data_IF_174267161216
#
_entry.id   IF_174267161216
#
_cell.length_a   1.000
_cell.length_b   1.000
_cell.length_c   1.000
_cell.angle_alpha   90.00
_cell.angle_beta   90.00
_cell.angle_gamma   90.00
#
_symmetry.space_group_name_H-M   'P 1'
#
loop_
_entity.id
_entity.type
_entity.pdbx_description
1 polymer ?
#
# COMPACT_ATOMS: atom_id res chain seq x y z
N UNK A 1 30.48 -7.01 5.04
CA UNK A 1 30.11 -5.80 4.93
C UNK A 1 30.41 -4.87 4.73
N UNK A 2 29.85 -4.00 3.81
CA UNK A 2 30.62 -2.23 3.83
C UNK A 2 29.99 -1.38 5.17
N UNK A 3 30.68 -1.06 6.18
CA UNK A 3 30.30 0.04 6.81
C UNK A 3 29.16 0.97 6.76
N UNK A 4 29.23 1.26 5.21
CA UNK A 4 28.31 2.31 4.84
C UNK A 4 26.85 1.62 4.86
N UNK A 5 26.63 0.77 4.41
CA UNK A 5 25.70 -0.10 4.44
C UNK A 5 25.31 -0.92 5.89
N UNK A 6 25.85 -0.28 6.45
CA UNK A 6 25.14 -0.33 8.02
C UNK A 6 24.59 0.91 8.54
N UNK A 7 24.87 2.33 8.23
CA UNK A 7 24.20 3.39 8.54
C UNK A 7 22.68 3.40 8.88
N UNK A 8 21.99 3.91 10.16
CA UNK A 8 20.12 3.62 10.07
C UNK A 8 20.00 2.16 10.22
N UNK A 9 20.65 1.13 10.15
CA UNK A 9 20.34 -0.38 9.78
C UNK A 9 20.04 -0.97 11.52
N UNK A 10 19.32 -1.98 12.10
CA UNK A 10 19.11 -2.54 13.24
C UNK A 10 19.82 -4.05 13.16
N UNK A 11 20.65 -4.68 13.52
CA UNK A 11 20.69 -5.52 13.14
C UNK A 11 21.33 -6.57 14.08
N UNK A 12 21.18 -8.48 14.40
CA UNK A 12 21.55 -9.06 15.84
C UNK A 12 22.82 -9.39 15.43
N UNK A 13 23.25 -9.87 16.54
CA UNK A 13 24.76 -10.32 16.30
C UNK A 13 24.88 -11.14 15.41
N UNK A 14 24.77 -12.18 15.27
CA UNK A 14 24.52 -13.04 13.37
C UNK A 14 24.57 -12.31 12.59
N UNK A 15 24.44 -11.22 12.87
CA UNK A 15 24.42 -10.71 11.02
C UNK A 15 25.53 -9.54 10.79
N UNK A 16 26.84 -8.95 11.80
CA UNK A 16 27.45 -8.24 11.52
C UNK A 16 29.01 -9.55 12.17
N UNK A 17 30.28 -8.52 10.92
CA UNK A 17 30.85 -9.49 11.38
C UNK A 17 32.06 -8.83 12.47
N UNK A 18 32.43 -9.79 12.83
CA UNK A 18 33.26 -9.43 14.33
C UNK A 18 34.31 -7.83 14.14
N UNK A 19 34.52 -7.25 12.94
CA UNK A 19 35.18 -6.12 13.05
C UNK A 19 34.23 -4.75 13.24
N UNK A 20 32.79 -4.86 12.66
CA UNK A 20 31.81 -4.17 12.64
C UNK A 20 31.48 -3.81 14.31
N UNK A 21 31.34 -4.38 14.96
CA UNK A 21 30.72 -4.41 16.45
C UNK A 21 31.01 -3.59 17.27
N UNK A 22 32.28 -3.32 17.32
CA UNK A 22 33.13 -2.21 17.84
C UNK A 22 33.15 -0.79 17.57
N UNK A 23 32.17 -0.49 15.98
CA UNK A 23 31.87 0.33 15.48
C UNK A 23 30.08 0.88 15.83
N UNK A 24 29.40 -0.54 16.39
CA UNK A 24 28.11 -0.32 16.35
C UNK A 24 27.73 0.22 18.09
N UNK A 25 26.32 0.94 17.83
CA UNK A 25 25.63 1.31 19.37
C UNK A 25 24.68 -0.13 19.68
N UNK A 26 24.65 -0.44 20.91
CA UNK A 26 23.70 -1.39 21.53
C UNK A 26 22.64 -0.91 21.97
N UNK A 27 21.20 -1.37 21.77
CA UNK A 27 19.96 -1.30 22.14
C UNK A 27 19.69 -2.90 22.62
N UNK A 28 18.55 -2.49 24.01
CA UNK A 28 18.40 -3.90 24.68
C UNK A 28 17.74 -4.39 23.96
N UNK A 29 17.54 -6.22 23.36
CA UNK A 29 16.72 -6.77 22.65
C UNK A 29 15.46 -6.30 23.27
N UNK A 30 15.02 -6.50 24.15
CA UNK A 30 13.74 -6.54 24.79
C UNK A 30 13.70 -5.52 26.10
N UNK A 31 12.75 -5.19 26.50
CA UNK A 31 12.75 -4.23 27.33
C UNK A 31 11.43 -4.41 28.30
N UNK A 32 11.52 -4.62 29.78
CA UNK A 32 10.55 -5.00 30.68
C UNK A 32 9.77 -3.09 30.69
N UNK A 33 8.56 -3.74 30.79
CA UNK A 33 7.16 -2.54 30.73
C UNK A 33 6.81 -3.10 31.71
N UNK A 34 5.62 -1.86 32.28
CA UNK A 34 4.84 -2.46 33.07
C UNK A 34 3.16 -3.34 33.31
N UNK A 35 3.63 -3.72 31.89
CA UNK A 35 2.51 -4.44 30.84
C UNK A 35 2.69 -5.58 30.50
N UNK A 36 4.61 -5.92 30.54
CA UNK A 36 5.39 -7.25 30.15
C UNK A 36 6.66 -6.78 29.61
N UNK A 37 7.16 -7.87 28.92
CA UNK A 37 8.20 -7.57 27.93
C UNK A 37 7.78 -7.73 26.56
N UNK A 38 8.70 -6.90 26.27
CA UNK A 38 8.26 -6.52 24.75
C UNK A 38 9.70 -6.25 24.28
N UNK A 39 9.80 -6.81 22.72
CA UNK A 39 10.82 -6.78 21.80
C UNK A 39 10.98 -5.28 21.11
N UNK A 40 12.46 -4.54 21.54
CA UNK A 40 12.71 -3.14 20.67
C UNK A 40 12.74 -3.64 19.29
N UNK A 41 12.85 -4.69 18.49
CA UNK A 41 13.05 -4.38 17.08
C UNK A 41 11.12 -3.97 16.71
N UNK A 42 10.96 -5.37 16.96
CA UNK A 42 9.20 -4.90 16.40
C UNK A 42 7.82 -4.35 17.58
N UNK A 43 8.15 -4.54 18.94
CA UNK A 43 7.41 -3.92 19.85
C UNK A 43 6.14 -5.26 20.02
N UNK A 44 6.63 -6.50 19.96
CA UNK A 44 5.73 -7.83 19.98
C UNK A 44 6.00 -7.78 21.83
N UNK A 45 4.84 -8.07 22.23
CA UNK A 45 4.81 -8.42 23.84
C UNK A 45 5.11 -9.88 23.74
N UNK A 46 5.77 -10.15 24.65
CA UNK A 46 6.51 -11.61 24.49
C UNK A 46 5.72 -12.67 25.51
N UNK A 47 5.23 -13.42 25.15
CA UNK A 47 4.62 -14.30 25.73
C UNK A 47 5.88 -15.33 26.71
N UNK A 48 5.81 -15.03 27.87
CA UNK A 48 6.86 -15.51 28.70
C UNK A 48 6.50 -17.04 29.00
N UNK A 49 5.38 -17.68 29.32
CA UNK A 49 4.74 -19.20 29.37
C UNK A 49 5.47 -20.30 28.30
N UNK A 50 5.12 -19.43 26.81
CA UNK A 50 5.15 -20.27 25.56
C UNK A 50 6.50 -19.80 24.88
N UNK A 51 7.36 -18.80 25.09
CA UNK A 51 8.15 -18.05 24.13
C UNK A 51 9.71 -17.92 24.86
N UNK A 52 9.97 -19.31 25.33
CA UNK A 52 11.04 -19.54 26.35
C UNK A 52 11.69 -20.32 25.79
N UNK A 53 13.41 -20.56 26.09
CA UNK A 53 14.82 -21.44 25.72
C UNK A 53 14.69 -22.09 26.63
N UNK A 54 15.49 -23.41 26.27
CA UNK A 54 15.96 -24.11 27.36
C UNK A 54 17.01 -23.49 28.20
N UNK A 55 17.78 -22.39 27.67
CA UNK A 55 19.01 -21.33 28.50
C UNK A 55 18.00 -21.00 28.98
N UNK A 56 16.38 -20.42 29.28
CA UNK A 56 16.20 -19.43 30.60
C UNK A 56 15.53 -18.28 29.34
N UNK A 57 16.30 -18.22 28.50
CA UNK A 57 15.80 -16.65 27.93
C UNK A 57 14.81 -16.51 27.13
N UNK A 58 14.09 -15.60 26.90
CA UNK A 58 13.23 -15.03 25.98
C UNK A 58 13.38 -15.32 24.54
N UNK A 59 12.54 -15.33 23.52
CA UNK A 59 12.92 -15.17 22.38
C UNK A 59 11.48 -14.86 21.50
N UNK A 60 11.45 -13.69 20.18
CA UNK A 60 10.69 -13.23 19.42
C UNK A 60 10.11 -13.84 18.67
N UNK A 61 8.88 -14.49 18.72
CA UNK A 61 8.46 -15.30 17.22
C UNK A 61 8.21 -14.65 16.05
N UNK A 62 7.74 -12.98 16.35
CA UNK A 62 7.51 -12.22 15.41
C UNK A 62 8.97 -11.93 14.60
N UNK A 63 9.85 -11.95 15.22
CA UNK A 63 11.43 -11.50 14.19
C UNK A 63 11.83 -12.75 14.10
N UNK A 64 11.50 -14.01 14.22
CA UNK A 64 12.28 -15.42 13.53
C UNK A 64 13.20 -15.06 12.21
N UNK A 65 12.11 -14.85 11.55
CA UNK A 65 11.91 -14.58 9.60
C UNK A 65 13.43 -13.00 9.60
N UNK A 66 13.48 -12.47 10.57
CA UNK A 66 14.45 -11.47 10.34
C UNK A 66 15.58 -11.73 11.57
N UNK A 67 16.15 -12.92 11.62
CA UNK A 67 17.00 -12.94 12.82
C UNK A 67 16.39 -12.48 14.37
N UNK A 68 16.39 -14.17 15.12
CA UNK A 68 15.63 -14.23 16.20
C UNK A 68 16.64 -13.10 17.57
N UNK A 69 15.58 -12.13 17.43
CA UNK A 69 15.43 -11.71 18.53
C UNK A 69 15.21 -12.08 20.50
N UNK A 70 16.67 -12.25 21.18
CA UNK A 70 16.61 -12.84 22.67
C UNK A 70 16.56 -11.64 23.48
N UNK A 71 15.90 -12.34 24.56
CA UNK A 71 16.11 -11.27 26.03
C UNK A 71 17.79 -11.63 26.70
N UNK A 72 18.55 -11.91 26.41
CA UNK A 72 19.75 -12.44 26.49
C UNK A 72 20.94 -11.72 25.79
N UNK A 73 20.72 -11.13 24.64
CA UNK A 73 21.27 -10.62 23.74
C UNK A 73 20.99 -9.11 23.18
N UNK A 74 21.89 -7.93 22.49
CA UNK A 74 21.32 -6.92 22.69
C UNK A 74 21.18 -6.82 20.79
N UNK A 75 20.73 -5.75 20.34
CA UNK A 75 20.61 -5.40 19.20
C UNK A 75 21.59 -4.63 18.69
N UNK A 76 22.35 -4.28 17.65
CA UNK A 76 23.47 -3.71 16.96
C UNK A 76 22.56 -2.50 16.01
N UNK A 77 23.04 -1.26 15.81
CA UNK A 77 22.80 -0.26 15.49
C UNK A 77 23.82 0.42 15.24
N UNK A 78 24.04 1.40 13.79
CA UNK A 78 24.82 2.18 13.39
C UNK A 78 23.90 3.78 13.35
N UNK A 79 24.16 4.92 13.77
CA UNK A 79 23.70 6.29 14.00
C UNK A 79 23.65 6.35 12.01
N UNK A 80 22.22 7.15 11.65
CA UNK A 80 22.74 7.18 10.51
C UNK A 80 23.46 8.26 10.15
N UNK A 81 24.37 8.91 8.98
CA UNK A 81 24.77 9.70 8.40
C UNK A 81 24.36 10.67 7.61
N UNK A 82 25.15 11.60 7.33
CA UNK A 82 24.23 12.83 6.86
C UNK A 82 25.08 12.32 4.85
N UNK A 83 23.96 12.77 3.81
CA UNK A 83 24.49 12.69 2.60
C UNK A 83 24.76 13.71 2.33
N UNK A 84 25.77 14.23 1.30
CA UNK A 84 25.76 15.16 0.23
C UNK A 84 24.41 16.03 -0.15
N UNK A 85 24.56 17.34 -0.17
CA UNK A 85 23.79 17.79 -0.49
C UNK A 85 23.53 18.08 -1.79
N UNK A 86 22.30 17.35 -2.46
CA UNK A 86 22.01 17.32 -3.93
C UNK A 86 20.70 17.64 -4.69
N UNK A 87 20.43 18.62 -5.91
CA UNK A 87 19.16 18.55 -6.70
C UNK A 87 18.89 17.75 -7.32
N UNK A 88 17.96 16.67 -7.02
CA UNK A 88 17.69 15.49 -7.38
C UNK A 88 16.79 15.35 -8.33
N UNK A 89 15.83 16.10 -8.20
CA UNK A 89 14.33 16.24 -8.56
C UNK A 89 14.17 16.61 -10.54
N UNK A 90 14.08 15.52 -11.40
CA UNK A 90 14.31 15.58 -12.52
C UNK A 90 12.74 15.85 -13.44
N UNK A 91 12.08 15.90 -12.78
CA UNK A 91 10.55 15.70 -13.06
C UNK A 91 10.23 17.05 -13.69
N UNK A 92 9.65 17.16 -15.00
CA UNK A 92 9.21 18.54 -15.59
C UNK A 92 7.50 18.33 -15.55
N UNK A 93 7.00 17.77 -15.10
CA UNK A 93 5.47 17.82 -15.23
C UNK A 93 4.65 18.90 -14.10
N UNK A 94 3.57 19.39 -14.65
CA UNK A 94 3.01 20.81 -13.96
C UNK A 94 1.85 19.49 -12.94
N UNK A 95 2.15 20.51 -11.28
CA UNK A 95 1.04 19.76 -10.29
C UNK A 95 -0.30 20.79 -10.82
N UNK A 96 -1.44 20.44 -10.62
CA UNK A 96 -2.40 20.89 -10.70
C UNK A 96 -2.73 22.07 -9.26
N UNK A 97 -3.61 23.12 -9.34
CA UNK A 97 -3.26 24.51 -8.38
C UNK A 97 -3.99 23.41 -6.96
N UNK A 98 -4.79 22.39 -7.17
CA UNK A 98 -5.06 22.02 -5.76
C UNK A 98 -3.05 20.35 -5.16
N UNK A 99 -3.03 20.38 -6.08
CA UNK A 99 -1.76 19.49 -6.13
C UNK A 99 -0.94 20.16 -5.61
N UNK A 100 -0.20 21.34 -5.88
CA UNK A 100 0.25 22.18 -5.76
C UNK A 100 0.21 22.69 -3.80
N UNK A 101 -1.14 23.19 -3.59
CA UNK A 101 -0.97 23.89 -2.43
C UNK A 101 -0.79 22.24 -1.73
N UNK A 102 -1.43 21.07 -1.69
CA UNK A 102 -1.19 19.66 -0.45
C UNK A 102 0.59 19.72 -0.60
N UNK A 103 1.06 19.88 -1.73
CA UNK A 103 3.18 19.57 -2.01
C UNK A 103 3.63 20.99 -1.25
N UNK A 104 2.91 22.00 -1.56
CA UNK A 104 3.60 23.04 -0.48
C UNK A 104 3.27 23.06 1.27
N UNK A 105 2.15 22.16 1.34
CA UNK A 105 1.04 22.16 3.20
C UNK A 105 2.46 20.92 3.08
N UNK A 106 3.00 19.99 2.39
CA UNK A 106 3.32 19.07 2.73
C UNK A 106 5.42 19.85 3.00
N UNK A 107 5.83 20.60 1.81
CA UNK A 107 7.04 21.30 2.13
C UNK A 107 7.26 21.82 3.42
N UNK A 108 6.35 22.27 3.88
CA UNK A 108 6.04 23.61 5.04
C UNK A 108 6.13 22.68 6.27
N UNK A 109 5.17 21.53 6.41
CA UNK A 109 5.43 20.49 6.95
C UNK A 109 6.81 20.21 7.59
N UNK A 110 7.81 19.85 6.88
CA UNK A 110 9.01 19.42 7.16
C UNK A 110 9.58 20.53 8.36
N UNK A 111 9.34 22.01 8.43
CA UNK A 111 9.38 22.56 10.00
C UNK A 111 8.54 22.27 10.98
N UNK A 112 7.36 21.43 11.21
CA UNK A 112 6.79 21.16 12.13
C UNK A 112 7.20 19.56 12.57
N UNK A 113 6.99 19.21 13.59
CA UNK A 113 7.42 17.58 13.26
C UNK A 113 6.85 16.70 13.96
N UNK A 114 5.21 17.18 13.99
CA UNK A 114 4.27 16.62 14.24
C UNK A 114 3.84 16.06 12.90
N UNK A 115 3.08 14.24 13.03
CA UNK A 115 2.81 13.52 11.17
C UNK A 115 1.80 14.46 10.82
N UNK A 116 1.72 14.01 9.79
CA UNK A 116 1.08 14.85 8.38
C UNK A 116 0.24 13.59 8.26
N UNK A 117 -1.30 13.76 7.68
CA UNK A 117 -2.03 12.88 6.78
C UNK A 117 -2.52 13.02 5.36
N UNK A 118 -2.54 12.84 4.39
CA UNK A 118 -2.76 13.13 3.30
C UNK A 118 -3.86 12.27 2.86
N UNK A 119 -5.18 12.59 3.04
CA UNK A 119 -6.25 11.67 2.39
C UNK A 119 -6.54 12.12 1.01
N UNK A 120 -5.51 11.68 -0.23
CA UNK A 120 -6.25 11.90 -1.70
C UNK A 120 -6.72 11.02 -2.38
N UNK A 121 -7.91 11.28 -3.14
CA UNK A 121 -8.60 10.42 -3.83
C UNK A 121 -7.32 9.53 -4.82
N UNK A 122 -8.38 8.34 -5.15
CA UNK A 122 -7.52 7.33 -6.06
C UNK A 122 -7.23 8.11 -7.84
N UNK A 123 -6.20 8.38 -8.20
CA UNK A 123 -6.00 8.87 -9.35
C UNK A 123 -6.11 11.03 -8.90
N UNK A 124 -5.62 11.01 -7.74
CA UNK A 124 -5.47 12.32 -7.27
C UNK A 124 -3.79 12.57 -7.61
N UNK A 125 -2.87 11.93 -7.94
CA UNK A 125 -1.44 12.43 -8.15
C UNK A 125 -0.75 12.39 -7.23
N UNK A 126 -0.74 10.85 -6.27
CA UNK A 126 -0.22 11.03 -4.98
C UNK A 126 1.02 10.90 -4.57
N UNK A 127 1.74 10.62 -5.99
CA UNK A 127 3.29 10.39 -6.03
C UNK A 127 3.59 11.98 -6.60
N UNK A 128 3.13 12.48 -7.41
CA UNK A 128 3.83 13.98 -7.62
C UNK A 128 3.70 14.71 -6.70
N UNK A 129 2.82 14.80 -5.81
CA UNK A 129 2.76 15.60 -4.52
C UNK A 129 3.82 15.44 -3.68
N UNK A 130 4.40 13.93 -3.81
CA UNK A 130 5.49 14.19 -2.39
C UNK A 130 6.60 14.57 -3.55
N UNK A 131 6.86 14.66 -4.50
CA UNK A 131 8.17 14.96 -4.95
C UNK A 131 8.66 15.78 -4.54
N UNK A 132 8.43 17.04 -4.55
CA UNK A 132 8.82 18.10 -3.46
C UNK A 132 9.37 18.30 -2.03
N UNK A 133 8.86 17.59 -1.63
CA UNK A 133 8.86 17.56 0.07
C UNK A 133 10.20 16.55 0.10
N UNK A 134 10.22 15.71 -0.91
CA UNK A 134 11.51 14.50 -1.01
C UNK A 134 12.31 14.98 -1.19
N UNK A 135 11.97 15.92 -2.49
CA UNK A 135 13.48 16.45 -3.20
C UNK A 135 13.97 17.41 -2.22
N UNK A 136 12.87 18.27 -1.68
CA UNK A 136 13.64 19.61 -0.66
C UNK A 136 14.43 18.77 0.71
N UNK A 137 14.05 17.62 1.11
CA UNK A 137 14.66 16.89 2.36
C UNK A 137 16.07 16.17 1.75
N UNK A 138 16.24 15.34 0.20
CA UNK A 138 17.75 15.01 0.13
C UNK A 138 18.44 16.13 -0.36
N UNK A 139 17.85 17.26 -0.55
CA UNK A 139 18.86 18.87 -0.75
C UNK A 139 19.41 19.63 0.42
N UNK A 140 18.98 18.69 1.61
CA UNK A 140 19.45 19.21 3.11
C UNK A 140 20.26 18.01 3.60
N UNK A 141 20.61 17.02 2.61
CA UNK A 141 21.61 15.68 2.74
C UNK A 141 20.89 14.98 3.83
N UNK A 142 19.50 14.60 3.89
CA UNK A 142 18.89 13.97 4.87
C UNK A 142 18.48 12.68 3.82
N UNK A 143 18.06 11.44 4.92
CA UNK A 143 17.65 10.34 3.99
C UNK A 143 15.89 10.42 4.38
N UNK A 144 15.27 10.06 2.89
CA UNK A 144 14.29 9.64 3.04
C UNK A 144 13.49 7.88 2.64
N UNK A 145 12.50 7.75 2.91
CA UNK A 145 12.36 6.84 2.76
C UNK A 145 10.44 6.51 2.21
N UNK A 146 10.12 5.48 1.44
CA UNK A 146 8.52 5.35 0.95
C UNK A 146 8.59 3.88 0.78
N UNK A 147 7.29 4.22 2.07
CA UNK A 147 6.84 2.69 2.08
C UNK A 147 5.81 2.74 2.54
N UNK A 148 5.24 1.16 1.39
CA UNK A 148 4.20 0.55 1.18
C UNK A 148 3.78 -0.73 0.86
N UNK A 149 2.33 -1.66 1.74
CA UNK A 149 2.83 -2.65 2.28
C UNK A 149 2.93 -3.61 1.52
N UNK A 150 2.55 -3.42 0.09
CA UNK A 150 2.25 -4.12 -1.41
C UNK A 150 3.47 -4.24 -2.17
N UNK A 151 4.23 -5.63 -2.35
CA UNK A 151 5.23 -6.00 -3.23
C UNK A 151 5.15 -4.64 -4.71
N UNK A 152 3.77 -4.95 -5.19
CA UNK A 152 3.85 -4.37 -6.78
C UNK A 152 3.66 -2.70 -6.86
N UNK A 153 3.02 -2.14 -5.51
CA UNK A 153 3.20 -0.54 -5.41
C UNK A 153 4.75 -0.59 -5.00
N UNK A 154 5.87 -1.07 -4.25
CA UNK A 154 6.88 -0.37 -4.05
C UNK A 154 7.78 -0.68 -5.47
N UNK A 155 7.38 -1.85 -6.57
CA UNK A 155 8.14 -1.87 -7.75
C UNK A 155 7.55 -0.64 -8.89
N UNK A 156 6.03 -0.68 -8.56
CA UNK A 156 5.83 0.94 -9.89
C UNK A 156 6.33 2.15 -8.72
N UNK A 157 6.26 2.33 -8.02
CA UNK A 157 6.80 3.33 -7.75
C UNK A 157 8.42 3.81 -7.60
N UNK A 158 8.88 2.41 -7.70
CA UNK A 158 10.28 2.29 -8.09
C UNK A 158 10.75 2.96 -9.45
N UNK A 159 10.01 2.17 -10.12
CA UNK A 159 10.14 2.35 -11.51
C UNK A 159 9.86 4.36 -12.06
N UNK A 160 9.02 4.22 -11.47
CA UNK A 160 8.28 6.26 -11.31
C UNK A 160 9.17 7.06 -11.01
N UNK A 161 9.95 6.24 -9.79
CA UNK A 161 10.93 7.64 -9.25
C UNK A 161 12.09 7.16 -9.65
N UNK A 162 13.01 6.11 -10.06
CA UNK A 162 13.92 6.20 -10.75
C UNK A 162 14.21 7.00 -12.49
N UNK A 163 13.06 7.38 -13.03
CA UNK A 163 12.43 7.46 -14.30
C UNK A 163 12.98 9.53 -13.40
N UNK A 164 11.74 10.03 -12.15
CA UNK A 164 12.20 11.27 -12.21
C UNK A 164 12.86 11.87 -10.79
N UNK A 165 14.22 11.00 -10.65
CA UNK A 165 14.78 11.60 -9.70
C UNK A 165 16.08 11.12 -10.32
N UNK A 166 17.21 12.07 -10.06
CA UNK A 166 18.84 11.48 -10.34
C UNK A 166 19.43 10.87 -9.57
N UNK A 167 19.39 10.71 -8.13
CA UNK A 167 20.02 10.11 -7.30
C UNK A 167 19.89 8.50 -7.48
N UNK A 168 20.93 7.52 -6.77
CA UNK A 168 20.47 6.52 -7.14
C UNK A 168 19.14 5.76 -5.83
N UNK A 169 18.62 4.85 -6.03
CA UNK A 169 17.47 4.10 -4.98
C UNK A 169 17.29 3.25 -4.66
N UNK A 170 17.74 2.15 -3.48
CA UNK A 170 17.69 1.47 -2.86
C UNK A 170 15.89 1.09 -3.30
N UNK A 171 15.29 -0.45 -3.53
CA UNK A 171 14.18 -1.00 -3.68
C UNK A 171 14.23 -1.94 -2.53
N UNK A 172 13.89 -1.98 -1.91
CA UNK A 172 13.77 -3.30 -0.59
C UNK A 172 12.32 -4.03 -0.84
N UNK A 173 12.16 -5.34 -1.03
CA UNK A 173 10.82 -6.10 -0.71
C UNK A 173 11.35 -7.35 -0.11
N UNK A 174 10.53 -9.01 -0.05
CA UNK A 174 11.18 -9.87 0.07
C UNK A 174 12.03 -10.65 -0.42
N UNK A 175 12.01 -10.37 -1.89
CA UNK A 175 12.52 -11.04 -2.84
C UNK A 175 13.81 -10.00 -3.60
N UNK A 176 13.95 -8.96 -3.33
CA UNK A 176 14.76 -7.81 -3.65
C UNK A 176 16.42 -7.91 -3.54
N UNK A 177 17.19 -7.27 -3.76
CA UNK A 177 18.72 -7.51 -3.85
C UNK A 177 18.85 -6.57 -2.08
N UNK A 178 19.74 -7.21 -1.76
CA UNK A 178 20.38 -6.24 -0.11
C UNK A 178 20.40 -5.02 -0.67
N UNK A 179 20.30 -3.98 0.93
CA UNK A 179 20.07 -3.24 1.04
C UNK A 179 21.74 -2.49 0.77
N UNK A 180 21.34 -1.13 -0.29
CA UNK A 180 23.04 -0.53 -0.11
C UNK A 180 22.32 1.15 0.35
N UNK A 181 23.55 1.66 0.82
CA UNK A 181 23.31 2.77 1.30
C UNK A 181 22.76 4.31 0.00
N UNK A 182 21.65 4.70 0.86
CA UNK A 182 20.92 5.57 -0.46
C UNK A 182 20.44 6.84 -0.07
N UNK A 183 20.23 7.76 -0.55
CA UNK A 183 19.67 9.53 0.02
C UNK A 183 17.63 8.76 -0.15
N UNK A 184 17.48 7.98 -1.13
CA UNK A 184 16.13 7.63 -1.50
C UNK A 184 15.91 5.98 -0.94
N UNK A 185 14.93 5.44 -0.54
CA UNK A 185 15.11 4.37 0.29
C UNK A 185 13.44 3.90 -0.44
N UNK A 186 13.15 3.40 -1.01
CA UNK A 186 11.63 2.59 -1.54
C UNK A 186 11.27 1.24 -1.15
N UNK A 187 10.46 0.68 -0.04
CA UNK A 187 10.69 -0.24 0.75
C UNK A 187 8.99 -0.57 1.10
N UNK A 188 8.95 -2.14 1.64
CA UNK A 188 7.71 -2.56 1.53
C UNK A 188 7.82 -2.35 3.11
N UNK A 189 6.17 -2.06 3.91
CA UNK A 189 6.49 -1.61 5.56
C UNK A 189 7.15 -2.96 6.15
N UNK A 190 7.17 -3.86 6.09
CA UNK A 190 7.80 -4.91 6.83
C UNK A 190 9.56 -4.41 6.97
N UNK A 191 10.06 -4.33 5.63
CA UNK A 191 11.27 -3.48 5.69
C UNK A 191 11.71 -2.59 6.71
N UNK A 192 11.32 -1.78 6.89
CA UNK A 192 11.60 -1.16 8.14
C UNK A 192 11.83 -1.52 9.25
N UNK A 193 10.96 -2.55 9.79
CA UNK A 193 11.73 -3.23 10.67
C UNK A 193 13.33 -4.03 10.94
N UNK A 194 14.00 -3.93 9.89
CA UNK A 194 15.53 -3.36 9.42
C UNK A 194 16.07 -2.39 10.30
N UNK A 195 15.36 -1.02 10.33
CA UNK A 195 16.10 0.23 10.16
C UNK A 195 15.46 0.85 11.63
N UNK A 196 16.39 1.46 12.40
CA UNK A 196 16.36 2.39 13.43
C UNK A 196 17.01 3.44 13.08
N UNK A 197 16.29 4.81 13.54
CA UNK A 197 16.62 6.35 13.61
C UNK A 197 17.10 6.54 12.20
N UNK A 198 16.77 6.00 11.03
CA UNK A 198 17.33 6.01 9.80
C UNK A 198 16.77 7.15 8.80
N UNK A 199 15.37 7.50 8.92
CA UNK A 199 14.98 8.19 8.35
C UNK A 199 14.70 9.65 8.43
N UNK A 200 14.93 10.74 8.01
CA UNK A 200 14.73 12.06 8.30
C UNK A 200 13.01 12.70 7.95
N UNK A 201 12.95 11.67 6.97
CA UNK A 201 11.51 11.75 6.26
C UNK A 201 11.02 10.54 5.76
N UNK A 202 10.29 9.72 6.13
CA UNK A 202 9.02 8.65 6.05
C UNK A 202 7.66 8.82 5.78
N UNK A 203 7.24 8.19 4.67
CA UNK A 203 6.04 8.60 3.44
C UNK A 203 5.68 6.92 3.69
N UNK A 204 4.52 6.72 4.77
CA UNK A 204 4.03 5.60 4.31
C UNK A 204 2.98 5.35 3.04
N UNK A 205 3.21 5.36 1.87
CA UNK A 205 1.54 4.86 0.77
C UNK A 205 0.61 3.51 1.17
N UNK A 206 -0.54 3.99 1.12
CA UNK A 206 -1.42 2.95 1.21
C UNK A 206 -1.68 2.92 2.54
N UNK A 207 -1.90 3.51 3.81
CA UNK A 207 -1.69 3.09 5.36
C UNK A 207 -2.60 2.05 5.49
N UNK A 208 -3.99 2.03 4.76
CA UNK A 208 -5.76 1.83 4.70
C UNK A 208 -5.22 -0.03 4.13
N UNK A 209 -4.30 -0.59 3.90
CA UNK A 209 -3.82 -1.34 3.11
C UNK A 209 -3.96 -3.05 3.99
N UNK A 210 -3.88 -3.71 3.78
CA UNK A 210 -3.52 -4.77 4.68
C UNK A 210 -1.91 -5.17 3.88
N UNK A 211 -1.08 -5.55 5.09
CA UNK A 211 -0.96 -5.89 5.97
C UNK A 211 -0.31 -4.66 7.17
N UNK A 212 -0.92 -3.68 6.57
CA UNK A 212 -0.94 -2.13 7.76
C UNK A 212 -1.54 -1.87 8.42
N UNK A 213 -2.60 -2.54 8.07
CA UNK A 213 -4.27 -1.59 8.71
C UNK A 213 -4.32 -2.58 10.05
N UNK A 214 -4.31 -1.82 11.13
CA UNK A 214 -4.76 -2.44 12.38
C UNK A 214 -3.03 -3.29 12.72
N UNK A 215 -1.94 -3.31 12.34
CA UNK A 215 -0.90 -4.29 12.84
C UNK A 215 0.37 -3.09 13.34
N UNK A 216 0.18 -3.46 15.12
CA UNK A 216 0.80 -2.47 16.35
C UNK A 216 2.57 -2.83 15.70
N UNK A 217 2.93 -4.09 15.21
CA UNK A 217 4.15 -4.23 14.90
C UNK A 217 4.90 -3.02 14.02
N UNK A 218 4.24 -3.00 12.57
CA UNK A 218 4.12 -2.07 11.45
C UNK A 218 4.04 -0.86 12.00
N UNK A 219 3.43 -0.33 13.01
CA UNK A 219 3.47 0.96 13.66
C UNK A 219 4.26 1.76 14.41
N UNK A 220 5.14 -0.07 14.86
CA UNK A 220 6.05 0.17 15.31
C UNK A 220 7.54 -0.32 15.01
N UNK A 221 7.29 -0.15 13.75
CA UNK A 221 8.91 -0.26 12.97
C UNK A 221 8.76 1.07 12.27
N UNK A 222 7.85 1.64 11.99
CA UNK A 222 7.63 2.83 11.53
C UNK A 222 8.02 4.16 12.38
N UNK A 223 7.78 3.78 13.41
CA UNK A 223 8.58 4.88 14.69
C UNK A 223 9.42 4.35 14.97
N UNK A 224 10.03 3.49 14.73
CA UNK A 224 11.63 3.16 14.98
C UNK A 224 12.52 3.62 13.98
N UNK A 225 12.04 3.18 12.91
CA UNK A 225 12.64 3.59 11.36
C UNK A 225 12.77 5.54 11.42
N UNK A 226 11.73 6.02 12.22
CA UNK A 226 11.95 7.05 11.89
C UNK A 226 12.95 7.71 12.62
N UNK A 227 13.69 8.89 12.27
CA UNK A 227 14.51 9.29 13.29
C UNK A 227 13.86 10.13 14.54
N UNK A 228 14.49 10.79 15.82
CA UNK A 228 13.57 11.61 16.47
C UNK A 228 12.98 13.26 16.40
N UNK A 229 13.78 13.69 15.21
CA UNK A 229 13.40 14.96 14.73
C UNK A 229 12.88 14.60 12.91
N UNK A 230 12.73 13.55 12.30
CA UNK A 230 12.46 13.43 11.20
C UNK A 230 10.56 13.66 11.15
N UNK A 231 10.02 13.75 9.77
CA UNK A 231 8.85 14.08 9.73
C UNK A 231 8.38 12.59 9.00
N UNK A 232 7.14 12.22 9.95
CA UNK A 232 6.44 11.00 9.11
C UNK A 232 5.00 11.50 8.36
N UNK A 233 4.77 10.89 7.05
CA UNK A 233 3.72 11.26 6.26
C UNK A 233 2.96 10.53 5.67
N UNK A 234 1.59 10.13 6.09
CA UNK A 234 0.97 8.82 6.29
C UNK A 234 0.16 9.68 4.19
N UNK A 235 0.62 8.53 3.28
CA UNK A 235 -1.04 8.82 2.23
C UNK A 235 -2.05 7.94 1.81
N UNK A 236 -2.70 8.00 1.60
CA UNK A 236 -4.02 7.02 1.82
C UNK A 236 -5.19 8.04 0.92
N UNK A 237 -6.04 6.57 0.13
CA UNK A 237 -7.28 7.41 -0.47
C UNK A 237 -8.39 7.21 0.13
N UNK A 238 -8.53 6.52 1.73
CA UNK A 238 -9.57 6.18 2.40
C UNK A 238 -9.15 6.26 3.79
N UNK A 239 -9.66 6.66 5.06
CA UNK A 239 -9.23 6.76 6.04
C UNK A 239 -9.47 5.78 7.18
N UNK A 240 -8.70 5.27 8.02
CA UNK A 240 -8.87 4.33 8.78
C UNK A 240 -9.14 5.09 10.43
N UNK A 241 -9.83 4.28 10.57
CA UNK A 241 -10.57 4.44 12.18
C UNK A 241 -9.53 4.54 13.21
N UNK A 242 -7.86 3.85 13.17
CA UNK A 242 -6.96 4.46 14.33
C UNK A 242 -6.51 6.10 13.32
N UNK A 243 -6.40 6.52 12.60
CA UNK A 243 -5.92 7.93 11.96
C UNK A 243 -6.75 8.60 12.22
N UNK A 244 -8.22 8.31 12.21
CA UNK A 244 -9.28 9.44 12.05
C UNK A 244 -9.63 9.58 13.65
N UNK A 245 -8.97 8.39 14.42
CA UNK A 245 -8.86 9.00 16.21
C UNK A 245 -7.73 9.54 16.47
N UNK A 246 -6.45 9.80 15.66
CA UNK A 246 -5.55 10.39 15.99
C UNK A 246 -5.76 11.54 15.45
N UNK A 247 -6.57 12.22 14.50
CA UNK A 247 -6.45 13.57 13.92
C UNK A 247 -7.62 13.92 14.64
N UNK A 248 -8.45 13.18 15.05
CA UNK A 248 -9.66 14.01 16.20
C UNK A 248 -8.77 14.68 17.64
N UNK A 249 -7.91 14.14 18.02
CA UNK A 249 -7.36 14.39 19.31
C UNK A 249 -5.75 15.13 18.69
N UNK A 250 -6.18 15.81 17.91
CA UNK A 250 -5.09 16.56 16.98
C UNK A 250 -3.75 16.24 17.06
N UNK A 251 -3.47 14.73 16.80
CA UNK A 251 -2.50 14.10 17.14
C UNK A 251 -1.35 14.19 15.80
N UNK A 252 -2.53 14.18 14.72
CA UNK A 252 -1.83 14.34 13.41
C UNK A 252 -2.27 15.65 12.26
N UNK A 253 -2.04 16.37 11.75
CA UNK A 253 -2.50 17.06 11.05
C UNK A 253 -2.94 16.41 9.68
N UNK A 254 -4.45 16.96 9.63
CA UNK A 254 -5.03 15.98 8.01
C UNK A 254 -4.95 17.05 7.00
N UNK A 255 -4.25 17.25 6.00
CA UNK A 255 -4.69 17.76 4.45
C UNK A 255 -5.90 16.71 3.51
N UNK A 256 -6.81 17.31 2.93
CA UNK A 256 -8.02 16.83 1.93
C UNK A 256 -7.28 16.86 0.70
N UNK A 257 -7.54 15.92 -0.54
CA UNK A 257 -7.21 16.52 -1.72
C UNK A 257 -8.70 15.44 -2.43
N UNK A 258 -10.18 16.34 -2.59
CA UNK A 258 -11.24 15.27 -2.58
C UNK A 258 -10.74 15.23 -4.18
N UNK A 259 -10.20 15.61 -4.86
CA UNK A 259 -10.25 15.29 -6.74
C UNK A 259 -9.48 14.82 -7.35
N UNK A 260 -9.70 14.62 -8.33
CA UNK A 260 -8.80 13.92 -9.71
C UNK A 260 -7.79 14.60 -10.19
N UNK A 261 -6.63 14.41 -10.41
CA UNK A 261 -5.90 15.34 -11.45
C UNK A 261 -6.38 16.01 -12.56
N UNK A 262 -7.51 15.25 -13.08
CA UNK A 262 -7.70 15.68 -14.49
C UNK A 262 -9.38 16.40 -13.84
N UNK A 263 -9.57 16.02 -12.61
CA UNK A 263 -10.96 17.08 -12.13
C UNK A 263 -12.41 16.60 -12.62
N UNK A 264 -12.40 15.45 -12.70
CA UNK A 264 -14.07 14.35 -12.93
C UNK A 264 -14.55 14.45 -11.65
N UNK A 265 -15.77 14.09 -11.72
CA UNK A 265 -16.11 12.92 -10.06
C UNK A 265 -15.20 11.58 -9.84
N UNK A 266 -15.88 11.03 -9.28
CA UNK A 266 -15.07 9.61 -8.56
C UNK A 266 -16.76 8.74 -8.98
N UNK A 267 -16.65 7.91 -9.55
CA UNK A 267 -18.02 7.24 -10.29
C UNK A 267 -18.58 6.22 -9.22
N UNK A 268 -19.94 6.76 -9.08
CA UNK A 268 -20.96 6.32 -7.94
C UNK A 268 -21.17 4.49 -8.24
N UNK A 269 -20.70 3.42 -7.41
CA UNK A 269 -21.44 2.29 -7.99
C UNK A 269 -22.50 2.44 -8.13
N UNK A 270 -23.10 1.38 -8.63
CA UNK A 270 -24.73 1.52 -8.91
C UNK A 270 -24.64 -0.49 -8.45
N UNK A 271 -25.70 -0.07 -7.14
CA UNK A 271 -26.04 -1.78 -6.59
C UNK A 271 -26.79 -2.65 -7.70
N UNK A 272 -26.34 -3.29 -7.70
CA UNK A 272 -27.33 -4.76 -8.07
C UNK A 272 -27.69 -5.76 -7.65
N UNK A 273 -28.70 -6.41 -7.71
CA UNK A 273 -29.36 -7.74 -6.70
C UNK A 273 -28.86 -8.97 -7.83
N UNK A 274 -27.88 -9.55 -7.27
CA UNK A 274 -27.64 -11.13 -7.47
C UNK A 274 -27.67 -12.21 -7.09
N UNK A 275 -29.58 -12.90 -7.04
CA UNK A 275 -29.38 -14.01 -6.17
C UNK A 275 -28.50 -15.60 -6.83
N UNK A 276 -28.29 -16.23 -5.69
CA UNK A 276 -28.09 -17.54 -5.97
C UNK A 276 -26.73 -18.10 -6.84
N UNK A 277 -26.15 -16.49 -6.60
CA UNK A 277 -24.22 -17.12 -7.60
C UNK A 277 -23.81 -18.38 -7.02
N UNK A 278 -23.63 -18.43 -5.81
CA UNK A 278 -22.67 -19.73 -5.27
C UNK A 278 -23.40 -20.93 -6.26
N UNK A 279 -24.73 -20.58 -5.55
CA UNK A 279 -25.77 -22.03 -6.21
C UNK A 279 -25.96 -22.82 -7.93
N UNK A 280 -25.69 -21.40 -8.52
CA UNK A 280 -25.40 -21.60 -9.89
C UNK A 280 -24.76 -22.04 -10.45
N UNK A 281 -23.12 -21.53 -9.63
CA UNK A 281 -22.02 -22.07 -10.05
C UNK A 281 -21.68 -23.18 -10.18
N UNK A 282 -21.77 -23.73 -8.46
CA UNK A 282 -22.10 -25.15 -8.60
C UNK A 282 -22.23 -26.13 -9.66
N UNK A 283 -23.60 -25.42 -10.21
CA UNK A 283 -24.73 -26.57 -11.14
C UNK A 283 -24.22 -26.02 -12.53
N UNK A 284 -22.90 -25.35 -12.17
CA UNK A 284 -21.80 -25.50 -13.72
C UNK A 284 -22.47 -24.56 -14.54
N UNK A 285 -23.25 -23.19 -13.98
CA UNK A 285 -24.14 -22.36 -14.69
C UNK A 285 -24.10 -20.79 -14.51
N UNK A 286 -23.79 -19.78 -15.29
CA UNK A 286 -23.66 -18.44 -14.74
C UNK A 286 -25.06 -17.77 -14.80
N UNK A 287 -25.16 -17.18 -13.24
CA UNK A 287 -26.35 -16.43 -13.17
C UNK A 287 -27.16 -15.61 -14.56
N UNK A 288 -28.30 -15.86 -14.84
CA UNK A 288 -28.72 -15.01 -15.90
C UNK A 288 -28.53 -14.03 -16.35
N UNK A 289 -28.73 -13.18 -15.09
CA UNK A 289 -28.84 -11.69 -14.64
C UNK A 289 -27.08 -11.33 -14.80
N UNK A 290 -26.19 -11.74 -14.62
CA UNK A 290 -24.93 -11.58 -14.67
C UNK A 290 -24.52 -11.71 -16.31
N UNK A 291 -24.35 -12.70 -16.61
CA UNK A 291 -24.52 -13.20 -18.70
C UNK A 291 -25.12 -11.96 -19.14
N UNK A 292 -25.79 -11.53 -18.66
CA UNK A 292 -26.57 -10.37 -19.25
C UNK A 292 -25.97 -9.11 -19.46
N UNK A 293 -25.65 -8.93 -17.80
CA UNK A 293 -24.80 -7.54 -17.59
C UNK A 293 -23.30 -7.93 -18.35
N UNK A 294 -22.77 -8.52 -18.72
CA UNK A 294 -21.40 -9.02 -19.10
C UNK A 294 -21.56 -8.51 -20.37
N UNK A 295 -22.53 -9.23 -21.19
CA UNK A 295 -22.92 -9.02 -22.82
C UNK A 295 -22.92 -7.81 -23.21
N UNK A 296 -23.83 -6.79 -22.58
CA UNK A 296 -24.27 -5.57 -22.55
C UNK A 296 -22.77 -4.51 -22.21
N UNK A 297 -22.28 -4.77 -21.35
CA UNK A 297 -21.12 -4.30 -21.05
C UNK A 297 -19.50 -4.64 -22.30
N UNK A 298 -19.49 -5.46 -22.86
CA UNK A 298 -19.02 -6.28 -24.27
C UNK A 298 -19.58 -5.59 -25.11
N UNK A 299 -20.74 -4.91 -26.07
CA UNK A 299 -20.79 -4.07 -26.74
C UNK A 299 -19.96 -2.95 -26.31
N UNK A 300 -19.19 -2.12 -25.32
CA UNK A 300 -18.10 -1.11 -25.54
C UNK A 300 -16.94 -1.31 -25.79
N UNK A 301 -16.82 -2.77 -26.06
CA UNK A 301 -15.22 -3.17 -25.92
C UNK A 301 -14.27 -2.61 -24.92
N UNK A 302 -14.55 -1.90 -24.04
CA UNK A 302 -13.70 -1.86 -23.35
C UNK A 302 -13.29 -2.81 -22.15
N UNK A 303 -11.92 -2.78 -21.32
CA UNK A 303 -11.15 -3.89 -20.96
C UNK A 303 -12.27 -4.01 -19.25
N UNK A 304 -12.61 -5.56 -19.16
CA UNK A 304 -13.35 -5.42 -18.14
C UNK A 304 -12.96 -6.16 -16.72
N UNK A 305 -12.63 -5.85 -15.54
CA UNK A 305 -12.66 -6.35 -14.42
C UNK A 305 -13.72 -7.00 -13.30
N UNK A 306 -13.58 -7.98 -13.63
CA UNK A 306 -14.50 -9.25 -12.25
C UNK A 306 -13.42 -9.34 -10.66
N UNK A 307 -13.76 -8.55 -10.03
CA UNK A 307 -13.31 -8.67 -8.51
C UNK A 307 -14.22 -9.62 -7.87
N UNK A 308 -13.62 -10.83 -7.60
CA UNK A 308 -14.45 -11.96 -6.75
C UNK A 308 -13.78 -11.98 -5.22
N UNK A 309 -14.81 -12.92 -4.71
CA UNK A 309 -13.99 -12.90 -3.11
C UNK A 309 -13.32 -13.91 -2.74
N UNK A 310 -13.54 -14.85 -3.55
CA UNK A 310 -12.10 -15.78 -3.18
C UNK A 310 -11.69 -16.44 -4.58
N UNK A 311 -10.71 -17.29 -4.75
CA UNK A 311 -10.05 -18.00 -5.51
C UNK A 311 -10.92 -18.94 -6.13
N UNK A 312 -11.49 -19.58 -5.61
CA UNK A 312 -12.12 -20.70 -5.24
C UNK A 312 -13.38 -19.95 -6.53
N UNK A 313 -13.69 -19.36 -5.98
CA UNK A 313 -14.96 -18.63 -7.01
C UNK A 313 -14.54 -18.13 -8.20
N UNK A 314 -13.59 -17.52 -8.32
CA UNK A 314 -12.69 -17.07 -9.24
C UNK A 314 -12.46 -18.42 -10.70
N UNK A 315 -11.65 -19.20 -10.19
CA UNK A 315 -11.63 -20.58 -10.73
C UNK A 315 -12.98 -20.91 -11.46
N UNK A 316 -14.08 -21.42 -10.50
CA UNK A 316 -14.93 -21.79 -11.19
C UNK A 316 -15.80 -20.81 -12.39
N UNK A 317 -16.13 -19.26 -12.15
CA UNK A 317 -16.39 -18.56 -12.91
C UNK A 317 -15.55 -17.89 -14.19
N UNK A 318 -14.33 -18.31 -14.27
CA UNK A 318 -13.11 -18.29 -15.17
C UNK A 318 -13.89 -19.05 -16.22
N UNK A 319 -14.05 -20.70 -15.48
CA UNK A 319 -14.17 -21.80 -16.65
C UNK A 319 -15.72 -21.44 -17.18
N UNK A 320 -16.60 -21.07 -16.58
CA UNK A 320 -18.11 -20.51 -16.97
C UNK A 320 -18.32 -19.41 -18.30
N UNK A 321 -17.49 -18.31 -17.39
CA UNK A 321 -16.91 -17.25 -18.90
C UNK A 321 -17.18 -17.71 -20.13
N UNK A 322 -15.37 -18.52 -19.90
CA UNK A 322 -14.77 -19.04 -21.44
C UNK A 322 -16.09 -19.88 -21.88
N UNK A 323 -16.52 -20.82 -21.39
CA UNK A 323 -17.67 -21.26 -22.33
C UNK A 323 -18.74 -20.38 -22.96
N UNK A 324 -19.42 -19.51 -22.18
CA UNK A 324 -20.50 -18.13 -22.73
C UNK A 324 -19.59 -17.47 -23.49
N UNK A 325 -17.91 -17.17 -23.87
CA UNK A 325 -17.95 -16.05 -23.95
C UNK A 325 -16.76 -16.09 -25.19
N UNK A 326 -16.89 -17.34 -25.82
CA UNK A 326 -15.52 -17.75 -26.74
C UNK A 326 -14.85 -16.58 -27.81
N UNK A 327 -15.57 -15.49 -27.61
CA UNK A 327 -14.68 -14.65 -28.60
C UNK A 327 -13.90 -13.39 -27.70
N UNK A 328 -13.82 -13.78 -26.56
CA UNK A 328 -13.39 -13.03 -25.56
C UNK A 328 -11.86 -13.62 -24.87
N UNK A 329 -10.92 -12.93 -24.72
CA UNK A 329 -9.89 -13.78 -23.80
C UNK A 329 -10.11 -13.39 -22.98
N UNK A 330 -10.01 -14.12 -21.60
CA UNK A 330 -10.66 -13.91 -20.52
C UNK A 330 -9.34 -15.20 -19.32
N UNK A 331 -9.07 -13.85 -18.29
CA UNK A 331 -7.60 -14.30 -17.78
C UNK A 331 -8.06 -14.38 -16.16
N UNK A 332 -7.61 -15.38 -15.27
CA UNK A 332 -7.58 -15.47 -13.79
C UNK A 332 -6.51 -15.14 -13.25
N UNK A 333 -6.39 -13.71 -12.28
CA UNK A 333 -5.14 -13.08 -11.21
C UNK A 333 -5.93 -13.43 -9.89
N UNK A 334 -4.79 -14.14 -9.07
CA UNK A 334 -5.10 -14.45 -7.23
C UNK A 334 -3.83 -13.71 -6.89
N UNK A 335 -3.27 -14.46 -5.52
CA UNK A 335 -2.08 -14.71 -5.16
C UNK A 335 -1.54 -15.60 -5.29
N UNK A 336 -2.27 -16.76 -6.02
CA UNK A 336 -1.30 -18.02 -6.54
C UNK A 336 -1.02 -17.48 -7.33
N UNK A 337 -1.22 -16.54 -8.68
CA UNK A 337 -0.46 -16.66 -10.20
C UNK A 337 1.10 -15.88 -10.46
N UNK A 338 1.55 -16.86 -10.38
CA UNK A 338 3.21 -16.95 -10.54
C UNK A 338 3.61 -16.13 -11.87
N UNK A 339 2.56 -15.55 -13.19
CA UNK A 339 3.14 -15.35 -13.85
C UNK A 339 2.25 -14.09 -13.65
N UNK A 340 1.65 -13.44 -12.74
CA UNK A 340 0.96 -11.84 -12.85
C UNK A 340 1.47 -10.85 -13.56
N UNK A 341 2.51 -10.60 -13.57
CA UNK A 341 3.12 -9.28 -14.14
C UNK A 341 2.85 -9.26 -15.59
N UNK A 342 2.56 -10.57 -16.11
CA UNK A 342 2.73 -10.48 -17.75
C UNK A 342 1.28 -10.66 -17.95
N UNK A 343 0.47 -11.12 -17.53
CA UNK A 343 -1.07 -11.25 -17.33
C UNK A 343 -1.67 -9.79 -16.83
N UNK A 344 -0.95 -9.13 -15.89
CA UNK A 344 -1.46 -7.45 -16.04
C UNK A 344 -1.04 -6.73 -16.86
N UNK A 345 0.27 -6.99 -17.71
CA UNK A 345 0.57 -6.01 -19.05
C UNK A 345 -0.05 -6.58 -20.15
N UNK A 346 -0.27 -7.89 -20.25
CA UNK A 346 -1.39 -8.06 -21.26
C UNK A 346 -2.67 -7.28 -21.17
N UNK A 347 -2.84 -7.48 -20.07
CA UNK A 347 -4.58 -6.76 -20.12
C UNK A 347 -4.53 -5.11 -19.78
N UNK A 348 -3.38 -4.55 -20.19
CA UNK A 348 -2.97 -3.01 -19.78
C UNK A 348 -2.73 -3.05 -21.48
N UNK A 349 -2.65 -3.78 -21.95
CA UNK A 349 -2.55 -3.57 -23.58
C UNK A 349 -3.28 -4.18 -24.60
N UNK A 350 -4.75 -4.21 -23.72
CA UNK A 350 -6.01 -5.10 -24.17
C UNK A 350 -6.44 -6.01 -25.20
N UNK A 351 -4.43 -6.70 -24.80
CA UNK A 351 -4.87 -8.21 -25.35
C UNK A 351 -5.84 -9.19 -24.68
N UNK A 352 -5.78 -9.36 -23.27
CA UNK A 352 -6.73 -9.69 -22.61
C UNK A 352 -8.17 -8.78 -22.30
N UNK A 353 -9.27 -9.04 -22.48
CA UNK A 353 -10.65 -8.66 -22.60
C UNK A 353 -11.13 -8.11 -21.42
N UNK A 354 -10.84 -9.10 -20.65
CA UNK A 354 -11.82 -9.35 -19.09
C UNK A 354 -10.71 -10.11 -18.46
N UNK A 355 -10.78 -9.90 -17.19
CA UNK A 355 -9.73 -10.16 -16.20
C UNK A 355 -10.76 -10.19 -14.92
N UNK A 356 -10.73 -11.92 -14.55
CA UNK A 356 -11.32 -12.08 -13.52
C UNK A 356 -10.15 -11.79 -12.53
N UNK A 357 -10.47 -11.03 -11.07
CA UNK A 357 -9.40 -11.21 -9.97
C UNK A 357 -9.71 -11.21 -8.61
N UNK A 358 -9.22 -11.62 -7.54
CA UNK A 358 -9.65 -11.13 -6.25
C UNK A 358 -8.57 -9.81 -5.85
N UNK A 359 -9.19 -9.44 -4.23
CA UNK A 359 -8.78 -7.90 -4.23
C UNK A 359 -6.83 -8.43 -4.31
N UNK A 360 -6.54 -9.08 -4.93
CA UNK A 360 -4.82 -8.87 -5.39
C UNK A 360 -4.74 -7.48 -6.07
N UNK A 361 -5.47 -7.36 -7.02
CA UNK A 361 -5.33 -6.14 -8.16
C UNK A 361 -6.63 -4.76 -7.42
N UNK A 362 -6.61 -4.78 -6.47
CA UNK A 362 -7.38 -3.62 -5.60
C UNK A 362 -6.54 -2.36 -5.77
N UNK A 363 -5.41 -2.62 -5.72
CA UNK A 363 -4.10 -1.51 -5.56
C UNK A 363 -3.02 -1.97 -6.24
N UNK A 364 -2.25 -0.70 -6.80
CA UNK A 364 -1.04 -1.07 -7.34
C UNK A 364 -0.58 -1.86 -8.30
N UNK A 365 -1.77 -1.43 -9.61
CA UNK A 365 -1.71 -1.71 -10.83
C UNK A 365 -2.61 -0.74 -11.32
N UNK A 366 -2.00 -0.07 -12.76
CA UNK A 366 -3.15 0.89 -13.12
C UNK A 366 -3.78 0.58 -14.93
N UNK A 367 -4.74 0.63 -14.48
CA UNK A 367 -5.23 0.26 -16.47
C UNK A 367 -6.32 1.59 -17.27
N UNK A 368 -5.91 1.34 -17.93
CA UNK A 368 -6.67 2.63 -18.73
C UNK A 368 -8.30 2.39 -19.13
N UNK A 369 -9.20 3.09 -19.00
CA UNK A 369 -10.72 2.77 -19.43
C UNK A 369 -11.30 1.61 -18.98
N UNK A 370 -10.77 1.17 -17.64
CA UNK A 370 -11.47 0.12 -17.47
C UNK A 370 -13.25 0.34 -16.58
N UNK A 371 -13.87 -1.04 -17.01
CA UNK A 371 -15.54 -0.92 -16.59
C UNK A 371 -14.86 -2.06 -15.17
N UNK A 372 -15.84 -2.03 -14.25
CA UNK A 372 -15.54 -3.10 -12.87
C UNK A 372 -16.75 -3.37 -12.11
N UNK A 373 -16.71 -4.46 -12.27
CA UNK A 373 -17.74 -5.82 -11.72
C UNK A 373 -17.11 -6.10 -10.27
N UNK A 374 -17.77 -5.82 -9.44
CA UNK A 374 -17.62 -6.66 -8.27
C UNK A 374 -18.75 -7.49 -7.72
N UNK A 375 -18.29 -8.69 -7.63
CA UNK A 375 -19.14 -10.13 -7.58
C UNK A 375 -19.59 -10.35 -6.16
N UNK A 376 -20.16 -10.49 -5.41
CA UNK A 376 -20.42 -10.73 -4.14
C UNK A 376 -19.91 -9.76 -3.31
N UNK A 377 -20.14 -8.70 -3.34
CA UNK A 377 -19.66 -6.73 -3.11
C UNK A 377 -20.37 -7.33 -1.47
N UNK A 378 -20.82 -7.67 -1.03
CA UNK A 378 -21.95 -8.14 0.47
C UNK A 378 -20.38 -9.08 1.15
N UNK A 379 -19.86 -9.73 0.81
CA UNK A 379 -18.69 -10.55 1.09
C UNK A 379 -18.09 -9.80 2.68
N UNK A 380 -17.77 -10.33 3.72
CA UNK A 380 -17.01 -10.13 4.50
C UNK A 380 -15.14 -9.47 3.70
N UNK A 381 -14.52 -9.69 2.87
CA UNK A 381 -13.86 -9.60 2.46
C UNK A 381 -13.65 -8.25 1.62
N UNK A 382 -14.73 -8.25 1.33
CA UNK A 382 -14.88 -6.35 0.58
C UNK A 382 -15.25 -5.32 1.71
N UNK A 383 -14.33 -4.88 2.01
CA UNK A 383 -14.25 -4.05 3.17
C UNK A 383 -14.85 -2.15 2.57
N UNK A 384 -15.00 -1.47 2.90
CA UNK A 384 -15.08 0.06 2.61
C UNK A 384 -14.09 0.48 2.04
N UNK A 385 -12.95 0.41 2.63
CA UNK A 385 -11.59 0.57 2.02
C UNK A 385 -11.13 0.05 0.25
N UNK A 386 -11.46 -1.33 0.70
CA UNK A 386 -11.27 -2.60 -0.71
C UNK A 386 -12.26 -1.77 -1.54
N UNK A 387 -13.46 -1.58 -1.51
CA UNK A 387 -14.42 -1.27 -2.06
C UNK A 387 -14.27 0.49 -2.74
N UNK A 388 -13.88 1.33 -1.87
CA UNK A 388 -13.59 2.48 -2.85
C UNK A 388 -12.88 2.33 -3.50
N UNK A 389 -11.45 2.08 -2.94
CA UNK A 389 -9.53 1.45 -4.34
C UNK A 389 -10.36 0.65 -5.33
N UNK A 390 -11.62 -0.33 -5.52
CA UNK A 390 -11.73 -0.96 -6.38
C UNK A 390 -12.95 0.40 -7.35
N UNK A 391 -13.73 1.04 -6.83
CA UNK A 391 -14.45 2.12 -7.32
C UNK A 391 -13.55 2.93 -8.24
N UNK A 392 -12.20 3.74 -7.47
CA UNK A 392 -11.56 4.41 -7.81
C UNK A 392 -10.35 3.91 -9.20
N UNK A 393 -10.95 2.85 -9.61
CA UNK A 393 -9.99 2.30 -10.76
C UNK A 393 -11.08 3.07 -12.29
N UNK A 394 -12.37 3.17 -11.70
CA UNK A 394 -13.20 3.53 -12.91
C UNK A 394 -13.03 4.64 -13.02
N UNK A 395 -13.30 5.35 -14.54
CA UNK A 395 -13.20 6.66 -14.85
C UNK A 395 -12.23 7.24 -14.31
N UNK A 396 -10.70 6.87 -14.29
CA UNK A 396 -9.32 7.63 -13.95
C UNK A 396 -8.57 7.93 -15.40
N UNK A 397 -9.31 7.72 -16.20
CA UNK A 397 -8.31 7.93 -17.67
C UNK A 397 -9.07 9.34 -17.84
N UNK A 398 -8.23 10.43 -18.40
CA UNK A 398 -8.55 11.33 -19.27
C UNK A 398 -9.55 11.46 -20.22
N UNK A 399 -9.30 10.79 -21.20
CA UNK A 399 -9.90 10.17 -22.24
C UNK A 399 -11.71 9.89 -21.78
N UNK A 400 -11.58 9.04 -20.98
CA UNK A 400 -12.52 8.47 -20.47
C UNK A 400 -12.95 8.51 -19.13
N UNK A 401 -13.43 9.58 -18.56
CA UNK A 401 -13.54 10.00 -17.18
C UNK A 401 -14.61 9.62 -16.71
N UNK A 402 -15.71 8.37 -16.85
CA UNK A 402 -16.77 7.53 -16.83
C UNK A 402 -16.47 5.91 -17.37
N UNK A 403 -17.49 5.35 -16.78
CA UNK A 403 -16.93 3.94 -16.79
C UNK A 403 -18.53 2.81 -16.15
N UNK A 404 -18.67 1.66 -16.15
CA UNK A 404 -19.83 0.87 -15.77
C UNK A 404 -18.79 0.50 -14.53
N UNK A 405 -19.70 1.02 -12.91
CA UNK A 405 -18.97 0.28 -12.23
C UNK A 405 -20.41 -0.17 -11.49
N UNK A 406 -20.54 -1.83 -11.09
CA UNK A 406 -21.42 -2.34 -10.31
C UNK A 406 -21.30 -3.10 -9.23
N UNK A 407 -21.64 -3.04 -8.10
CA UNK A 407 -21.81 -4.02 -7.25
C UNK A 407 -22.73 -4.83 -6.74
N UNK A 408 -22.41 -6.35 -7.26
CA UNK A 408 -23.78 -7.07 -7.32
C UNK A 408 -23.48 -8.14 -6.21
N UNK A 409 -24.65 -8.08 -5.44
CA UNK A 409 -24.78 -8.85 -4.36
C UNK A 409 -26.10 -9.55 -4.24
N UNK A 410 -26.33 -10.58 -2.95
CA UNK A 410 -27.27 -10.96 -2.48
C UNK A 410 -27.72 -9.84 -1.30
N UNK A 411 -27.74 -8.95 -1.31
CA UNK A 411 -28.50 -8.18 -0.21
C UNK A 411 -27.31 -6.81 -0.10
N UNK A 412 -27.48 -5.73 0.49
CA UNK A 412 -26.96 -4.45 1.19
C UNK A 412 -26.24 -5.03 2.04
N UNK A 413 -24.41 -4.63 2.12
CA UNK A 413 -23.74 -4.88 3.26
C UNK A 413 -23.55 -2.93 4.05
N UNK A 414 -23.32 -3.06 5.13
CA UNK A 414 -23.21 -1.92 5.78
C UNK A 414 -21.90 -1.05 4.83
N UNK A 415 -20.36 -1.76 4.35
CA UNK A 415 -19.96 -1.82 3.94
C UNK A 415 -19.51 -1.13 2.73
N UNK A 416 -20.44 -1.48 1.66
CA UNK A 416 -21.32 -1.34 0.43
C UNK A 416 -21.84 0.08 0.46
N UNK A 417 -22.65 0.22 1.71
CA UNK A 417 -23.53 1.76 1.93
C UNK A 417 -22.34 2.91 2.46
N UNK A 418 -21.21 2.23 3.29
CA UNK A 418 -20.04 3.28 3.94
C UNK A 418 -19.22 3.84 2.63
N UNK A 419 -18.81 2.54 1.37
CA UNK A 419 -18.22 3.01 0.36
C UNK A 419 -18.66 3.93 -0.28
N UNK A 420 -20.25 3.52 -0.54
CA UNK A 420 -20.89 5.13 -1.61
C UNK A 420 -21.25 6.28 -1.00
N UNK A 421 -21.41 6.23 0.25
CA UNK A 421 -21.77 7.18 1.03
C UNK A 421 -19.96 7.86 1.15
N UNK A 422 -18.82 7.41 1.15
CA UNK A 422 -17.95 8.36 0.87
C UNK A 422 -17.20 8.69 -0.03
N UNK A 423 -17.33 7.48 -0.96
CA UNK A 423 -17.29 8.47 -2.60
C UNK A 423 -18.62 9.55 -3.29
N UNK A 424 -19.80 9.77 -2.50
CA UNK A 424 -20.42 10.65 -2.87
C UNK A 424 -20.23 11.83 -1.73
N UNK A 425 -19.81 11.80 -0.42
CA UNK A 425 -19.05 12.78 0.28
C UNK A 425 -17.72 13.31 -0.47
N UNK A 426 -17.07 12.75 -0.94
CA UNK A 426 -15.29 12.91 -1.34
C UNK A 426 -16.01 13.97 -2.98
N UNK A 427 -16.69 14.04 -3.28
CA UNK A 427 -16.96 13.84 -4.65
C UNK A 427 -17.74 15.87 -4.03
N UNK A 428 -18.54 15.72 -3.31
CA UNK A 428 -19.13 17.07 -3.08
C UNK A 428 -18.19 17.66 -2.46
N UNK A 429 -17.20 17.57 -1.88
CA UNK A 429 -16.08 18.57 -1.47
C UNK A 429 -15.25 18.60 -2.32
N UNK A 430 -15.17 18.02 -3.53
CA UNK A 430 -14.44 18.17 -4.92
C UNK A 430 -15.45 19.39 -5.71
N UNK A 431 -16.47 19.58 -4.87
CA UNK A 431 -17.47 20.45 -5.43
C UNK A 431 -18.36 20.01 -6.90
N UNK A 432 -18.81 18.48 -6.98
CA UNK A 432 -19.83 17.70 -7.74
C UNK A 432 -21.12 17.62 -7.12
#
# INVERSE_FOLDING_TARGET
MKVEDCYGRLFTQEQLEVELLGQAQELPAMVEEKTGLFCNRCGTKIDKSKWKLQIGSYYCRACIQLGRVRSDQVLYYFLQQAFPQEEVLRWQGSLTPFQSRVSQELVQSLTDRKPMMVHAVTGAGKTEMMYQVVAETIKKGRCVCIATPRIDVCIELYKRMTKDFSCPISLLHGDSEPYFRTTLVISTTHQLLKFYQAFDLLIIDEVDAFPFVDNPVLYHAVSNAVTKNGKLIYLTATSTKELDKKVKKQEINRVSLPRRFHGNPLVIPRKVWLKDLRKKVEKKQVPGKLLRLIKEQRKTSFPLILFVSEIELGEKLLNLLRQNFKDEIIELVTSKTENRLELVEKFRNQEITILVSTTILERGVTFPKVDVFVIEANHRLFTKSTLVQIAGRVGRSMERPTGELLFLAEGTSQEMTQAIKEIKEMNREAGF
#
